data_IF_268961975973
#
_entry.id   IF_268961975973
#
_cell.length_a   1.000
_cell.length_b   1.000
_cell.length_c   1.000
_cell.angle_alpha   90.00
_cell.angle_beta   90.00
_cell.angle_gamma   90.00
#
_symmetry.space_group_name_H-M   'P 1'
#
loop_
_entity.id
_entity.type
_entity.pdbx_description
1 polymer ?
#
# COMPACT_ATOMS: atom_id res chain seq x y z
N UNK A 1 20.46 12.07 0.78
CA UNK A 1 20.73 11.39 2.29
C UNK A 1 20.49 12.22 3.37
N UNK A 2 19.58 11.72 3.66
CA UNK A 2 19.01 12.32 4.65
C UNK A 2 19.16 11.73 6.45
N UNK A 3 19.29 12.94 7.44
CA UNK A 3 20.02 12.41 8.81
C UNK A 3 18.54 13.45 9.44
N UNK A 4 18.03 11.62 10.49
CA UNK A 4 17.30 12.33 11.67
C UNK A 4 17.91 12.12 12.88
N UNK A 5 17.89 13.58 13.18
CA UNK A 5 18.81 13.61 15.34
C UNK A 5 20.08 12.64 14.52
N UNK A 6 20.54 13.26 13.71
CA UNK A 6 22.05 12.94 13.71
C UNK A 6 22.18 11.22 12.78
N UNK A 7 21.13 10.60 12.79
CA UNK A 7 20.85 9.20 12.91
C UNK A 7 20.99 8.94 11.03
N UNK A 8 21.91 8.09 10.28
CA UNK A 8 21.93 8.24 9.20
C UNK A 8 20.64 7.21 8.01
N UNK A 9 19.23 8.51 8.00
CA UNK A 9 18.56 7.76 7.39
C UNK A 9 18.61 7.04 6.18
N UNK A 10 18.68 5.89 5.74
CA UNK A 10 19.03 5.29 4.05
C UNK A 10 17.60 6.51 3.38
N UNK A 11 18.16 6.82 1.99
CA UNK A 11 17.33 7.58 1.67
C UNK A 11 15.37 7.16 1.61
N UNK A 12 14.64 8.22 2.28
CA UNK A 12 13.24 7.72 2.88
C UNK A 12 12.60 7.42 1.49
N UNK A 13 12.68 7.69 0.58
CA UNK A 13 12.08 7.45 -0.99
C UNK A 13 12.03 5.65 -1.19
N UNK A 14 13.79 5.51 -0.32
CA UNK A 14 13.60 3.62 -0.48
C UNK A 14 12.84 2.67 0.35
N UNK A 15 12.25 3.34 1.13
CA UNK A 15 11.47 2.78 2.00
C UNK A 15 9.71 2.88 2.50
N UNK A 16 9.49 3.97 2.80
CA UNK A 16 8.35 3.93 2.59
C UNK A 16 7.62 5.40 2.09
N UNK A 17 8.34 6.75 1.64
CA UNK A 17 8.30 8.20 1.54
C UNK A 17 7.61 7.92 0.07
N UNK A 18 7.93 6.84 -0.49
CA UNK A 18 7.51 6.82 -2.01
C UNK A 18 6.10 6.64 -2.44
N UNK A 19 5.82 5.78 -1.69
CA UNK A 19 3.77 5.66 -1.35
C UNK A 19 3.34 7.01 -1.28
N UNK A 20 3.48 7.71 -0.08
CA UNK A 20 3.26 8.66 0.19
C UNK A 20 3.42 10.25 -0.77
N UNK A 21 4.27 10.38 -1.35
CA UNK A 21 4.67 10.94 -3.11
C UNK A 21 3.51 10.60 -3.62
N UNK A 22 3.52 9.25 -4.37
CA UNK A 22 2.08 9.00 -4.98
C UNK A 22 0.94 9.30 -4.57
N UNK A 23 0.46 9.38 -3.06
CA UNK A 23 -0.65 9.41 -2.68
C UNK A 23 -0.69 11.31 -3.04
N UNK A 24 0.12 12.00 -2.77
CA UNK A 24 0.00 13.70 -2.61
C UNK A 24 -0.02 13.86 -4.09
N UNK A 25 0.53 12.95 -5.23
CA UNK A 25 0.19 13.33 -6.48
C UNK A 25 -1.51 13.19 -7.03
N UNK A 26 -1.72 11.78 -7.20
CA UNK A 26 -2.90 11.42 -7.08
C UNK A 26 -3.93 11.84 -6.49
N UNK A 27 -3.60 12.59 -5.32
CA UNK A 27 -4.64 13.80 -4.46
C UNK A 27 -4.82 15.09 -5.75
N UNK A 28 -3.69 15.61 -5.98
CA UNK A 28 -3.25 16.62 -6.64
C UNK A 28 -3.96 16.95 -8.28
N UNK A 29 -4.01 15.48 -8.71
CA UNK A 29 -4.17 14.75 -10.14
C UNK A 29 -6.07 14.62 -10.53
N UNK A 30 -6.89 14.11 -9.12
CA UNK A 30 -7.66 13.80 -9.36
C UNK A 30 -8.81 14.55 -9.29
N UNK A 31 -8.86 15.78 -9.32
CA UNK A 31 -9.32 17.11 -9.12
C UNK A 31 -9.81 17.14 -11.04
N UNK A 32 -8.70 16.96 -11.74
CA UNK A 32 -8.15 17.12 -13.38
C UNK A 32 -8.96 15.67 -13.82
N UNK A 33 -8.55 14.70 -12.82
CA UNK A 33 -8.99 13.12 -13.71
C UNK A 33 -10.87 13.74 -13.25
N UNK A 34 -11.30 14.58 -12.72
CA UNK A 34 -12.87 14.02 -12.42
C UNK A 34 -13.51 15.08 -13.32
N UNK A 35 -12.77 16.17 -13.88
CA UNK A 35 -13.32 16.97 -14.99
C UNK A 35 -14.07 16.26 -16.25
N UNK A 36 -12.85 15.44 -16.67
CA UNK A 36 -13.03 14.91 -17.99
C UNK A 36 -14.42 13.92 -18.00
N UNK A 37 -15.27 13.43 -18.76
CA UNK A 37 -16.04 13.37 -19.48
C UNK A 37 -16.13 11.43 -19.20
N UNK A 38 -15.08 10.90 -19.56
CA UNK A 38 -14.85 9.52 -19.82
C UNK A 38 -14.63 8.80 -18.60
N UNK A 39 -15.61 7.74 -18.84
CA UNK A 39 -15.76 6.64 -17.37
C UNK A 39 -14.49 6.70 -16.76
N UNK A 40 -14.79 6.54 -15.70
CA UNK A 40 -13.34 5.59 -15.04
C UNK A 40 -13.06 4.34 -14.88
N UNK A 41 -13.45 3.63 -15.71
CA UNK A 41 -13.03 2.85 -15.98
C UNK A 41 -12.20 2.43 -17.20
N UNK A 42 -12.42 3.43 -18.56
CA UNK A 42 -11.75 3.77 -19.50
C UNK A 42 -10.51 4.48 -19.36
N UNK A 43 -10.79 5.31 -17.94
CA UNK A 43 -9.41 5.94 -17.30
C UNK A 43 -8.27 4.87 -16.83
N UNK A 44 -9.26 3.71 -16.40
CA UNK A 44 -8.13 3.18 -15.73
C UNK A 44 -7.74 2.10 -16.44
N UNK A 45 -8.58 1.86 -17.43
CA UNK A 45 -7.44 0.87 -18.33
C UNK A 45 -6.58 1.54 -19.27
N UNK A 46 -6.65 2.81 -19.72
CA UNK A 46 -5.54 3.27 -20.33
C UNK A 46 -4.46 3.90 -19.56
N UNK A 47 -4.79 3.73 -18.32
CA UNK A 47 -3.62 4.19 -17.46
C UNK A 47 -2.43 2.85 -17.15
N UNK A 48 -3.40 2.04 -16.91
CA UNK A 48 -3.18 0.61 -17.18
C UNK A 48 -1.74 0.26 -18.31
N UNK A 49 -2.75 0.70 -19.30
CA UNK A 49 -1.75 0.63 -20.46
C UNK A 49 -0.31 0.93 -20.36
N UNK A 50 -0.64 2.53 -20.42
CA UNK A 50 0.59 3.52 -19.62
C UNK A 50 1.72 2.83 -18.96
N UNK A 51 0.40 2.37 -17.82
CA UNK A 51 1.54 1.96 -16.64
C UNK A 51 2.83 0.70 -17.19
N UNK A 52 2.17 -0.30 -18.09
CA UNK A 52 2.28 -1.53 -18.58
C UNK A 52 3.82 -1.25 -20.02
N UNK A 53 3.68 0.02 -20.09
CA UNK A 53 4.39 0.55 -21.80
C UNK A 53 5.77 0.94 -20.53
N UNK A 54 5.26 1.93 -20.09
CA UNK A 54 6.89 2.67 -18.39
C UNK A 54 7.71 1.16 -17.89
N UNK A 55 6.60 0.28 -17.75
CA UNK A 55 7.41 -0.79 -16.98
C UNK A 55 8.06 -1.89 -17.93
N UNK A 56 7.77 -2.24 -18.82
CA UNK A 56 8.75 -2.89 -19.98
C UNK A 56 9.90 -1.77 -20.11
N UNK A 57 9.77 -0.32 -20.59
CA UNK A 57 10.94 0.37 -20.82
C UNK A 57 11.86 1.01 -19.51
N UNK A 58 11.09 1.11 -18.83
CA UNK A 58 11.78 1.32 -17.51
C UNK A 58 12.46 0.22 -16.65
N UNK A 59 11.67 -0.70 -16.32
CA UNK A 59 12.18 -1.70 -15.64
C UNK A 59 12.17 -3.13 -16.48
N UNK A 60 13.22 -2.68 -18.22
CA UNK A 60 13.55 -4.03 -18.86
C UNK A 60 13.94 -4.95 -18.42
N UNK A 61 15.33 -4.89 -17.05
CA UNK A 61 15.64 -6.10 -16.77
C UNK A 61 15.30 -6.89 -15.70
N UNK A 62 14.23 -6.13 -15.07
CA UNK A 62 13.35 -7.00 -14.03
C UNK A 62 12.50 -7.89 -14.90
N UNK A 63 11.88 -7.39 -16.14
CA UNK A 63 10.80 -8.14 -17.06
C UNK A 63 11.88 -9.35 -17.41
N UNK A 64 12.85 -8.59 -17.90
CA UNK A 64 13.96 -9.95 -18.70
C UNK A 64 14.46 -11.01 -17.64
N UNK A 65 14.86 -10.81 -16.24
CA UNK A 65 14.97 -11.16 -15.22
C UNK A 65 14.10 -12.55 -14.69
N UNK A 66 12.52 -12.19 -15.25
CA UNK A 66 11.47 -12.57 -14.83
C UNK A 66 10.78 -13.60 -15.81
N UNK A 67 11.56 -13.40 -17.66
CA UNK A 67 11.67 -14.23 -18.36
C UNK A 67 12.47 -15.24 -18.46
N UNK A 68 13.99 -14.65 -18.13
CA UNK A 68 14.67 -15.82 -18.53
C UNK A 68 15.65 -16.17 -16.84
N UNK A 69 14.89 -16.18 -15.88
CA UNK A 69 15.30 -16.47 -14.87
C UNK A 69 17.03 -16.32 -14.58
N UNK A 70 17.38 -15.60 -15.00
CA UNK A 70 18.96 -14.79 -14.45
C UNK A 70 19.18 -13.45 -15.18
N UNK A 71 20.42 -13.36 -14.18
CA UNK A 71 20.29 -11.45 -14.55
C UNK A 71 20.10 -10.52 -13.15
N UNK A 72 20.43 -9.40 -13.00
CA UNK A 72 20.45 -8.45 -11.78
C UNK A 72 18.83 -7.99 -11.80
N UNK A 73 18.22 -8.39 -10.51
CA UNK A 73 16.76 -8.52 -10.59
C UNK A 73 16.99 -7.93 -9.13
N UNK A 74 16.21 -6.67 -9.31
CA UNK A 74 16.02 -5.67 -8.40
C UNK A 74 14.63 -5.93 -7.08
N UNK A 75 13.74 -6.49 -7.85
CA UNK A 75 12.91 -6.90 -6.71
C UNK A 75 11.88 -5.76 -5.93
N UNK A 76 11.72 -4.63 -6.30
CA UNK A 76 11.19 -3.59 -6.11
C UNK A 76 10.20 -3.03 -6.39
N UNK A 77 9.24 -2.49 -6.22
CA UNK A 77 7.78 -1.93 -6.51
C UNK A 77 8.14 -0.26 -7.32
N UNK A 78 9.13 0.63 -6.18
CA UNK A 78 9.62 1.48 -6.10
C UNK A 78 10.77 2.15 -7.49
N UNK A 79 11.34 0.72 -8.10
CA UNK A 79 12.48 0.94 -8.39
C UNK A 79 12.47 2.00 -9.70
N UNK A 80 11.35 2.66 -9.99
CA UNK A 80 11.69 4.13 -11.37
C UNK A 80 12.10 5.30 -10.66
N UNK A 81 11.74 5.55 -9.14
CA UNK A 81 11.96 5.93 -8.41
C UNK A 81 11.03 7.19 -8.19
N UNK A 82 11.23 8.43 -7.13
CA UNK A 82 9.83 9.24 -7.35
C UNK A 82 9.00 9.98 -8.04
N UNK A 83 10.25 10.04 -9.28
CA UNK A 83 9.27 10.78 -10.73
C UNK A 83 8.69 9.73 -11.62
N UNK A 84 8.91 8.77 -11.64
CA UNK A 84 7.94 7.46 -12.86
C UNK A 84 7.19 6.90 -11.33
N UNK A 85 7.43 5.89 -10.93
CA UNK A 85 6.58 5.20 -9.73
C UNK A 85 5.47 5.54 -9.79
N UNK A 86 4.77 7.14 -9.24
CA UNK A 86 3.65 7.28 -8.95
C UNK A 86 2.82 6.87 -10.34
N UNK A 87 2.99 7.20 -11.42
CA UNK A 87 2.47 6.30 -12.65
C UNK A 87 2.50 5.20 -13.14
N UNK A 88 2.82 3.95 -12.12
CA UNK A 88 3.19 2.62 -11.95
C UNK A 88 1.92 2.33 -10.97
N UNK A 89 1.59 3.21 -9.93
CA UNK A 89 0.93 2.90 -8.97
C UNK A 89 -0.57 4.16 -9.69
N UNK A 90 -0.35 4.68 -9.70
CA UNK A 90 -1.96 4.98 -10.33
C UNK A 90 -2.94 4.51 -10.57
N UNK A 91 -2.53 3.20 -11.70
CA UNK A 91 -3.86 2.68 -12.15
C UNK A 91 -4.52 1.24 -10.79
N UNK A 92 -3.80 1.30 -10.42
CA UNK A 92 -3.95 0.83 -8.73
C UNK A 92 -4.38 1.79 -7.47
N UNK A 93 -4.26 3.05 -7.50
CA UNK A 93 -5.50 4.13 -6.83
C UNK A 93 -6.43 3.95 -7.75
N UNK A 94 -6.65 4.10 -9.07
CA UNK A 94 -7.70 4.49 -10.10
C UNK A 94 -9.27 2.94 -9.73
N UNK A 95 -8.48 1.69 -9.55
CA UNK A 95 -9.06 0.91 -8.76
C UNK A 95 -9.97 1.07 -7.43
N UNK A 96 -9.09 1.74 -6.62
CA UNK A 96 -9.86 2.55 -5.60
C UNK A 96 -10.94 3.41 -5.72
N UNK A 97 -10.84 4.66 -6.79
CA UNK A 97 -11.69 5.44 -7.39
C UNK A 97 -13.11 4.78 -7.92
N UNK A 98 -12.61 3.75 -8.66
CA UNK A 98 -13.56 3.25 -8.97
C UNK A 98 -14.58 2.36 -8.37
N UNK A 99 -14.09 1.94 -6.63
CA UNK A 99 -14.69 1.57 -5.85
C UNK A 99 -15.81 2.90 -5.07
N UNK A 100 -15.01 3.59 -4.78
CA UNK A 100 -15.36 5.01 -4.33
C UNK A 100 -16.89 5.34 -4.95
N UNK A 101 -16.75 5.66 -6.24
CA UNK A 101 -17.80 6.36 -7.08
C UNK A 101 -18.89 5.15 -7.06
N UNK A 102 -18.61 3.86 -7.31
CA UNK A 102 -19.40 3.32 -6.66
C UNK A 102 -20.43 2.23 -5.74
N UNK A 103 -19.22 3.20 -4.54
CA UNK A 103 -19.68 2.53 -3.05
C UNK A 103 -21.22 2.38 -2.55
N UNK A 104 -21.94 2.93 -3.25
CA UNK A 104 -23.48 2.69 -3.19
C UNK A 104 -24.86 1.83 -3.65
N UNK A 105 -24.09 1.56 -4.63
CA UNK A 105 -24.86 0.63 -5.96
C UNK A 105 -23.73 -0.86 -5.42
N UNK A 106 -23.10 -1.22 -4.40
CA UNK A 106 -22.81 -2.66 -4.26
C UNK A 106 -23.59 -3.32 -4.10
N UNK A 107 -23.76 -4.53 -4.78
CA UNK A 107 -24.48 -5.56 -4.13
C UNK A 107 -23.82 -6.41 -3.28
N UNK A 108 -24.73 -6.74 -2.25
CA UNK A 108 -24.58 -7.47 -1.03
C UNK A 108 -23.56 -8.98 -1.21
N UNK A 109 -22.91 -9.42 -0.82
CA UNK A 109 -22.07 -10.55 -0.76
C UNK A 109 -22.35 -11.53 -0.01
N UNK A 110 -22.56 -13.32 0.03
CA UNK A 110 -22.38 -13.95 1.05
C UNK A 110 -21.08 -14.24 1.86
N UNK A 111 -21.25 -14.77 2.81
CA UNK A 111 -20.14 -15.05 3.49
C UNK A 111 -18.95 -16.02 2.80
N UNK A 112 -19.33 -16.90 2.62
CA UNK A 112 -18.75 -18.08 1.67
C UNK A 112 -18.13 -17.38 0.57
N UNK A 113 -18.47 -16.88 -0.06
CA UNK A 113 -17.57 -15.98 -1.53
C UNK A 113 -16.99 -14.92 -0.53
N UNK A 114 -17.08 -14.06 0.26
CA UNK A 114 -16.44 -13.25 0.73
C UNK A 114 -14.63 -14.00 1.32
N UNK A 115 -14.93 -15.36 2.23
CA UNK A 115 -14.43 -16.10 2.43
C UNK A 115 -13.08 -16.92 1.64
N UNK A 116 -13.68 -17.32 0.29
CA UNK A 116 -13.03 -17.39 -0.96
C UNK A 116 -12.13 -16.22 -1.25
N UNK A 117 -12.61 -14.99 -1.38
CA UNK A 117 -11.85 -13.72 -1.78
C UNK A 117 -10.89 -13.95 -0.53
N UNK A 118 -10.94 -14.00 0.69
CA UNK A 118 -9.73 -13.64 1.49
C UNK A 118 -8.79 -14.98 1.40
N UNK A 119 -9.56 -15.83 0.99
CA UNK A 119 -8.01 -17.41 0.83
C UNK A 119 -7.88 -17.68 -0.35
N UNK A 120 -7.86 -16.60 -1.11
CA UNK A 120 -7.66 -16.69 -2.38
C UNK A 120 -6.68 -15.68 -2.57
N UNK A 121 -6.52 -14.50 -1.85
CA UNK A 121 -6.08 -13.27 -1.47
C UNK A 121 -4.79 -13.81 -1.02
N UNK A 122 -5.12 -14.13 0.37
CA UNK A 122 -4.14 -15.06 1.33
C UNK A 122 -2.53 -15.71 0.43
N UNK A 123 -3.80 -16.68 -0.27
CA UNK A 123 -2.73 -17.62 -0.91
C UNK A 123 -2.03 -17.09 -2.39
N UNK A 124 -2.46 -16.32 -2.87
CA UNK A 124 -1.84 -15.56 -3.90
C UNK A 124 -0.88 -14.61 -3.60
N UNK A 125 -1.34 -13.67 -2.31
CA UNK A 125 0.12 -12.99 -1.72
C UNK A 125 1.20 -13.98 -1.30
N UNK A 126 0.93 -15.35 -0.32
CA UNK A 126 1.97 -15.72 -0.54
C UNK A 126 2.33 -16.14 -1.92
N UNK A 127 2.04 -16.91 -2.53
CA UNK A 127 2.46 -17.45 -3.81
C UNK A 127 3.71 -15.85 -4.74
N UNK A 128 3.21 -15.00 -4.50
CA UNK A 128 3.65 -13.52 -5.34
C UNK A 128 5.02 -13.63 -4.34
N UNK A 129 4.90 -13.32 -3.17
CA UNK A 129 6.13 -13.10 -2.38
C UNK A 129 7.25 -14.28 -2.46
N UNK A 130 6.62 -15.94 -2.53
CA UNK A 130 7.52 -16.93 -2.70
C UNK A 130 8.43 -16.74 -3.99
N UNK A 131 7.35 -16.36 -5.11
CA UNK A 131 7.98 -16.13 -6.28
C UNK A 131 8.57 -15.13 -6.40
N UNK A 132 8.98 -13.98 -5.98
CA UNK A 132 9.66 -13.15 -6.12
C UNK A 132 11.05 -13.02 -4.94
N UNK A 133 11.19 -13.85 -4.32
CA UNK A 133 11.82 -14.47 -4.14
C UNK A 133 12.50 -15.72 -4.27
N UNK A 134 11.44 -16.21 -4.94
CA UNK A 134 12.71 -17.62 -5.25
C UNK A 134 12.38 -17.77 -6.73
N UNK A 135 11.83 -16.89 -7.62
CA UNK A 135 11.71 -16.79 -9.30
C UNK A 135 11.81 -16.09 -9.94
N UNK A 136 12.34 -14.90 -9.50
CA UNK A 136 12.22 -13.19 -10.26
C UNK A 136 11.36 -12.83 -10.18
N UNK A 137 10.31 -12.70 -9.78
CA UNK A 137 8.95 -12.94 -10.41
C UNK A 137 8.92 -11.29 -10.27
N UNK A 138 8.63 -10.18 -11.17
CA UNK A 138 9.10 -8.89 -11.25
C UNK A 138 7.55 -8.46 -10.44
N UNK A 139 7.97 -7.51 -9.24
CA UNK A 139 7.16 -7.67 -8.02
C UNK A 139 7.09 -6.20 -8.54
N UNK A 140 6.90 -5.39 -9.47
CA UNK A 140 6.63 -4.26 -10.11
C UNK A 140 5.35 -4.64 -11.16
N UNK A 141 5.11 -5.88 -11.87
CA UNK A 141 4.35 -6.45 -12.64
C UNK A 141 3.68 -6.93 -11.52
N UNK A 142 3.93 -7.81 -10.88
CA UNK A 142 3.13 -8.82 -10.09
C UNK A 142 1.69 -8.13 -9.32
N UNK A 143 2.92 -7.00 -8.80
CA UNK A 143 1.70 -6.51 -7.57
C UNK A 143 0.53 -5.91 -8.41
N UNK A 144 0.84 -5.07 -9.83
CA UNK A 144 -0.57 -4.17 -10.70
C UNK A 144 -1.33 -5.47 -10.99
N UNK A 145 -0.72 -6.55 -11.51
CA UNK A 145 -1.80 -7.40 -12.06
C UNK A 145 -2.76 -7.78 -10.61
N UNK A 146 -2.10 -8.06 -9.38
CA UNK A 146 -2.56 -8.37 -7.75
C UNK A 146 -3.70 -7.53 -7.73
N UNK A 147 -3.16 -6.36 -8.03
CA UNK A 147 -4.65 -5.36 -7.42
C UNK A 147 -5.78 -5.11 -8.34
N UNK A 148 -5.66 -6.24 -9.24
CA UNK A 148 -6.47 -6.54 -9.62
C UNK A 148 -8.24 -7.31 -9.04
N UNK A 149 -6.97 -8.82 -8.55
CA UNK A 149 -7.50 -9.52 -7.69
C UNK A 149 -7.92 -8.94 -6.04
N UNK A 150 -7.22 -7.74 -5.68
CA UNK A 150 -7.51 -6.87 -4.22
C UNK A 150 -8.66 -6.21 -5.03
N UNK A 151 -8.81 -5.43 -5.75
CA UNK A 151 -10.20 -4.41 -6.02
C UNK A 151 -11.21 -5.18 -5.46
N UNK A 152 -11.33 -6.75 -6.09
CA UNK A 152 -13.00 -7.05 -6.19
C UNK A 152 -12.67 -8.20 -4.80
N UNK A 153 -11.93 -8.34 -3.89
CA UNK A 153 -12.22 -8.55 -2.22
C UNK A 153 -12.28 -7.23 -1.87
N UNK A 154 -11.75 -6.34 -1.78
CA UNK A 154 -11.80 -4.61 -0.65
C UNK A 154 -12.98 -4.42 -1.35
N UNK A 155 -13.80 -4.63 -2.88
CA UNK A 155 -15.02 -4.35 -2.83
C UNK A 155 -16.01 -4.98 -2.53
N UNK A 156 -15.96 -6.50 -2.59
CA UNK A 156 -16.79 -7.74 -1.75
C UNK A 156 -16.40 -6.82 0.24
N UNK A 157 -15.72 -7.19 0.58
CA UNK A 157 -15.72 -6.49 2.28
C UNK A 157 -16.46 -5.34 2.24
N UNK A 158 -16.03 -4.22 1.75
CA UNK A 158 -16.85 -3.40 1.63
C UNK A 158 -18.60 -3.42 1.47
N UNK A 159 -19.04 -3.99 0.30
CA UNK A 159 -20.42 -4.91 0.49
C UNK A 159 -20.67 -6.06 1.85
N UNK A 160 -20.10 -6.50 1.97
CA UNK A 160 -20.44 -7.04 3.09
C UNK A 160 -20.77 -6.51 4.35
N UNK A 161 -19.68 -5.45 4.89
CA UNK A 161 -19.95 -4.23 5.87
C UNK A 161 -20.84 -3.78 5.92
N UNK A 162 -21.67 -3.34 4.95
CA UNK A 162 -22.94 -2.79 4.72
C UNK A 162 -23.72 -3.40 5.17
N UNK A 163 -24.04 -4.90 5.70
CA UNK A 163 -25.14 -5.63 6.05
C UNK A 163 -24.53 -6.56 6.91
N UNK A 164 -23.29 -6.02 7.86
CA UNK A 164 -23.05 -6.70 9.14
C UNK A 164 -22.23 -5.97 9.70
N UNK A 165 -22.12 -5.83 11.10
CA UNK A 165 -20.86 -5.15 11.88
C UNK A 165 -19.65 -5.69 12.09
N UNK A 166 -18.99 -5.06 12.12
CA UNK A 166 -16.88 -5.85 12.22
C UNK A 166 -17.06 -5.99 13.57
N UNK A 167 -16.41 -6.83 14.21
CA UNK A 167 -15.74 -7.26 15.27
C UNK A 167 -14.80 -5.54 15.67
N UNK A 168 -15.51 -5.06 17.35
CA UNK A 168 -14.91 -3.83 17.43
C UNK A 168 -13.62 -3.74 17.86
N UNK A 169 -13.20 -5.02 18.20
CA UNK A 169 -11.70 -5.41 19.12
C UNK A 169 -10.59 -5.03 17.75
N UNK A 170 -11.11 -5.81 16.60
CA UNK A 170 -10.22 -5.78 15.40
C UNK A 170 -10.25 -4.89 14.50
N UNK A 171 -11.44 -3.39 14.32
CA UNK A 171 -11.39 -2.45 14.13
C UNK A 171 -10.59 -1.11 14.78
N UNK A 172 -10.55 -1.53 15.66
CA UNK A 172 -10.03 -0.68 17.06
C UNK A 172 -8.48 -0.61 16.80
N UNK A 173 -8.12 -2.46 16.53
CA UNK A 173 -6.59 -2.21 16.22
C UNK A 173 -6.07 -2.08 14.60
N UNK A 174 -7.32 -1.89 13.78
CA UNK A 174 -7.39 -1.66 12.29
C UNK A 174 -6.73 0.09 12.55
N UNK A 175 -7.31 0.83 13.44
CA UNK A 175 -7.15 2.18 13.43
C UNK A 175 -5.27 2.78 14.04
N UNK A 176 -5.00 1.93 14.42
CA UNK A 176 -3.76 2.02 14.39
C UNK A 176 -2.54 1.89 13.49
N UNK A 177 -2.74 1.11 12.50
CA UNK A 177 -1.96 0.72 11.86
C UNK A 177 -1.60 1.32 10.98
N UNK A 178 -1.51 2.85 10.29
CA UNK A 178 -1.15 3.97 9.91
C UNK A 178 -0.07 4.08 10.41
N UNK A 179 -0.52 4.76 11.87
CA UNK A 179 0.86 5.09 12.96
C UNK A 179 2.18 3.82 13.25
N UNK A 180 0.99 2.72 13.02
CA UNK A 180 2.44 1.86 13.05
C UNK A 180 3.25 1.54 12.01
N UNK A 181 2.97 1.84 10.71
CA UNK A 181 3.30 1.80 9.21
C UNK A 181 4.52 3.27 9.47
N UNK A 182 4.49 4.21 9.64
CA UNK A 182 5.04 5.19 9.80
C UNK A 182 6.17 5.66 10.98
N UNK A 183 5.14 4.79 12.04
CA UNK A 183 6.53 4.58 13.78
C UNK A 183 7.63 3.52 13.22
N UNK A 184 6.83 2.70 13.07
CA UNK A 184 8.38 1.52 12.89
C UNK A 184 9.78 1.31 12.38
N UNK A 185 9.62 2.51 11.64
CA UNK A 185 11.18 2.40 10.90
C UNK A 185 11.96 3.46 11.94
N UNK A 186 11.31 4.27 12.09
CA UNK A 186 11.54 5.46 12.95
C UNK A 186 12.18 4.82 14.40
N UNK A 187 11.57 3.90 15.25
CA UNK A 187 11.44 3.24 16.45
C UNK A 187 12.53 2.41 15.95
N UNK A 188 12.73 1.82 15.14
CA UNK A 188 13.99 0.50 14.63
C UNK A 188 14.81 1.38 14.95
N UNK A 189 15.14 2.53 14.28
CA UNK A 189 16.26 2.89 13.59
C UNK A 189 16.89 3.79 15.11
N UNK A 190 16.10 4.16 16.03
CA UNK A 190 16.33 5.24 17.12
C UNK A 190 17.44 3.84 18.39
N UNK A 191 15.87 2.99 18.41
CA UNK A 191 16.38 1.84 19.35
C UNK A 191 17.94 1.03 18.91
N UNK A 192 18.23 0.92 17.49
CA UNK A 192 19.38 0.46 16.55
C UNK A 192 20.41 1.63 17.53
N UNK A 193 20.41 2.67 17.71
CA UNK A 193 21.53 2.92 18.77
C UNK A 193 22.10 2.51 19.84
N UNK A 194 21.51 2.26 20.16
CA UNK A 194 21.51 2.00 21.82
C UNK A 194 21.31 0.08 22.20
N UNK A 195 20.77 -0.43 21.13
CA UNK A 195 20.69 -2.03 21.22
C UNK A 195 20.71 -2.35 20.04
N UNK A 196 21.35 -3.40 20.05
CA UNK A 196 21.88 -4.71 19.30
C UNK A 196 20.64 -5.64 19.02
N UNK A 197 20.21 -5.42 17.31
CA UNK A 197 19.20 -6.06 17.35
C UNK A 197 19.35 -7.82 17.26
N UNK A 198 18.76 -8.71 18.01
CA UNK A 198 19.09 -10.61 18.19
C UNK A 198 17.79 -10.55 18.61
N UNK A 199 17.75 -12.41 18.51
CA UNK A 199 16.64 -13.18 19.18
C UNK A 199 16.28 -12.45 20.14
N UNK A 200 17.08 -11.77 21.75
CA UNK A 200 16.62 -11.30 22.74
C UNK A 200 16.31 -10.18 22.76
N UNK A 201 16.67 -9.11 21.94
CA UNK A 201 16.08 -7.78 22.01
C UNK A 201 15.40 -7.56 21.05
N UNK A 202 14.75 -8.35 20.19
CA UNK A 202 13.95 -8.56 19.10
C UNK A 202 12.68 -8.49 19.38
N UNK A 203 12.32 -8.89 19.98
CA UNK A 203 10.52 -8.60 20.97
C UNK A 203 10.16 -7.38 21.29
N UNK A 204 11.36 -6.75 22.52
CA UNK A 204 11.51 -5.35 22.59
C UNK A 204 11.57 -5.14 22.22
N UNK A 205 12.20 -4.80 20.78
CA UNK A 205 11.88 -3.80 19.23
C UNK A 205 10.19 -3.59 18.93
N UNK A 206 10.06 -4.72 18.60
CA UNK A 206 8.73 -5.45 17.79
C UNK A 206 7.59 -5.00 19.01
N UNK A 207 7.88 -5.02 20.65
CA UNK A 207 6.65 -4.37 21.54
C UNK A 207 6.92 -2.93 21.69
N UNK A 208 8.18 -2.23 21.43
CA UNK A 208 8.13 -0.80 21.58
C UNK A 208 7.41 0.03 20.39
N UNK A 209 8.28 -0.99 19.25
CA UNK A 209 7.33 -0.34 18.22
C UNK A 209 5.74 -0.43 17.97
N UNK A 210 5.02 -1.65 18.16
CA UNK A 210 3.62 -1.48 18.71
C UNK A 210 3.19 -0.84 19.73
N UNK A 211 4.33 -0.26 21.40
CA UNK A 211 3.73 0.34 21.88
C UNK A 211 3.47 2.14 21.40
N UNK A 212 4.66 2.45 21.16
CA UNK A 212 5.10 3.56 20.84
C UNK A 212 3.94 4.21 19.40
N UNK A 213 3.65 3.38 18.68
CA UNK A 213 3.03 3.82 17.72
C UNK A 213 1.82 3.54 18.18
N UNK A 214 1.37 2.74 19.09
CA UNK A 214 0.14 3.55 19.58
C UNK A 214 -0.28 4.61 20.77
N UNK A 215 0.82 4.80 20.89
CA UNK A 215 1.19 5.55 21.96
C UNK A 215 0.67 7.35 20.85
N UNK A 216 1.63 7.29 20.17
CA UNK A 216 1.13 8.07 18.63
C UNK A 216 -0.12 8.29 17.68
N UNK A 217 -0.37 7.39 18.04
CA UNK A 217 -2.23 6.90 17.21
C UNK A 217 -2.78 8.25 18.18
N UNK A 218 -2.66 7.74 19.99
CA UNK A 218 -4.02 8.20 20.93
C UNK A 218 -3.63 9.75 20.95
N UNK A 219 -2.39 10.52 20.89
CA UNK A 219 -1.84 11.50 21.52
C UNK A 219 -1.65 12.67 19.79
N UNK A 220 -1.75 11.98 18.95
CA UNK A 220 -1.28 12.57 17.59
C UNK A 220 -2.86 12.22 16.57
N UNK A 221 -2.93 10.97 16.33
CA UNK A 221 -3.17 10.96 15.05
C UNK A 221 -4.98 11.05 15.36
N UNK A 222 -5.35 10.43 16.04
CA UNK A 222 -6.55 10.51 16.54
C UNK A 222 -7.32 11.61 16.90
N UNK A 223 -6.72 12.81 18.07
CA UNK A 223 -6.87 14.37 17.65
C UNK A 223 -7.04 15.03 16.41
N UNK A 224 -5.43 14.58 15.32
CA UNK A 224 -5.84 15.49 14.41
C UNK A 224 -7.17 15.38 13.48
N UNK A 225 -6.97 13.72 13.12
CA UNK A 225 -8.77 13.22 12.52
C UNK A 225 -9.80 13.77 13.01
N UNK A 226 -10.01 14.33 14.23
CA UNK A 226 -10.80 14.71 15.23
C UNK A 226 -11.21 16.41 14.84
N UNK A 227 -10.16 16.84 14.69
CA UNK A 227 -10.01 18.75 14.20
C UNK A 227 -10.16 18.35 13.02
N UNK A 228 -9.95 17.50 12.42
CA UNK A 228 -10.00 17.63 10.64
C UNK A 228 -11.63 17.87 10.22
N UNK A 229 -12.09 16.51 10.93
CA UNK A 229 -13.92 16.35 10.83
C UNK A 229 -14.49 16.89 11.29
N UNK A 230 -13.97 18.18 12.53
CA UNK A 230 -14.93 19.59 13.28
C UNK A 230 -14.54 20.92 12.11
N UNK A 231 -13.61 20.73 11.06
CA UNK A 231 -12.87 21.80 10.44
C UNK A 231 -13.59 21.65 9.14
N UNK A 232 -13.74 20.49 8.62
CA UNK A 232 -14.55 19.50 7.29
C UNK A 232 -16.16 20.50 7.46
N UNK A 233 -16.71 20.13 8.52
CA UNK A 233 -18.05 20.73 9.05
C UNK A 233 -18.49 22.27 9.18
N UNK A 234 -17.43 22.85 9.09
CA UNK A 234 -17.32 23.78 8.98
C UNK A 234 -17.86 24.90 7.90
#
# INVERSE_FOLDING_TARGET
MIYVAGIKFNHPDKTVIWSLICELIYYALYPLLAITKTSWLKKTFFIFIISFIIILAGAHRDVLAFFTQTGAYQGYYWQLGPFLTWIIGLPVWLLGVLIAENVDNLKSISFSKLSFYRFLIFTVSCLCVAGQLYWHISYILSMNIFALLMYKWIKSEIAYFKNHQPNSLTESMGKFSYSLYLCHPLIYAILSIWLVNNMSTYILFVFLAVFISYLFYLIVEKPSHRLAMKLSRI
#
